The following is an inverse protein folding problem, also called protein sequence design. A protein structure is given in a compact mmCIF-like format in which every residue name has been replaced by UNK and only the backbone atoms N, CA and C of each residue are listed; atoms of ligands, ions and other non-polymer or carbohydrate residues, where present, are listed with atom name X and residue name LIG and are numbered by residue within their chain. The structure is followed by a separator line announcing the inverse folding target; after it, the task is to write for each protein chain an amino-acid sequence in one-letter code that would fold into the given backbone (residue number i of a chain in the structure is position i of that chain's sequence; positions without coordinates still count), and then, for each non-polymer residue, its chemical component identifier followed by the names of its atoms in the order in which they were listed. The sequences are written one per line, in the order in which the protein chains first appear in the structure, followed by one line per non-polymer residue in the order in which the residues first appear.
data_IF_294384914250
#
_entry.id   IF_294384914250
#
_cell.length_a   1.000
_cell.length_b   1.000
_cell.length_c   1.000
_cell.angle_alpha   90.00
_cell.angle_beta   90.00
_cell.angle_gamma   90.00
#
_symmetry.space_group_name_H-M   'P 1'
#
loop_
_entity.id
_entity.type
_entity.pdbx_description
1 polymer ?
#
# COMPACT_ATOMS: atom_id res chain seq x y z
N UNK A 1 3.60 -26.48 4.82
CA UNK A 1 2.55 -25.61 4.60
C UNK A 1 2.79 -25.74 2.92
N UNK A 2 2.11 -26.13 2.01
CA UNK A 2 2.39 -26.49 0.45
C UNK A 2 3.22 -25.60 -0.05
N UNK A 3 3.58 -25.44 -1.33
CA UNK A 3 4.63 -24.30 -1.99
C UNK A 3 3.73 -23.35 -2.83
N UNK A 4 2.44 -23.23 -3.18
CA UNK A 4 1.79 -22.31 -3.42
C UNK A 4 1.09 -21.57 -2.36
N UNK A 5 1.02 -21.69 -0.92
CA UNK A 5 0.86 -21.06 -0.14
C UNK A 5 1.90 -20.17 0.63
N UNK A 6 3.00 -21.02 0.45
CA UNK A 6 4.49 -19.97 0.45
C UNK A 6 4.56 -18.86 -0.53
N UNK A 7 4.57 -19.26 -2.33
CA UNK A 7 5.03 -18.26 -2.80
C UNK A 7 3.70 -17.21 -2.79
N UNK A 8 2.21 -17.14 -2.27
CA UNK A 8 1.20 -16.54 -1.94
C UNK A 8 1.65 -15.44 -1.25
N UNK A 9 2.43 -16.56 0.39
CA UNK A 9 2.53 -15.50 1.10
C UNK A 9 4.30 -14.49 0.84
N UNK A 10 4.81 -14.58 0.01
CA UNK A 10 6.10 -14.34 -0.33
C UNK A 10 5.94 -12.95 -1.28
N UNK A 11 4.70 -13.19 -2.41
CA UNK A 11 4.60 -12.58 -3.01
C UNK A 11 3.61 -11.16 -2.12
N UNK A 12 2.91 -11.54 -1.59
CA UNK A 12 1.70 -10.64 -0.43
C UNK A 12 2.99 -9.76 0.41
N UNK A 13 3.48 -10.25 0.68
CA UNK A 13 4.79 -9.57 1.53
C UNK A 13 5.83 -8.37 0.82
N UNK A 14 6.18 -8.69 -0.19
CA UNK A 14 6.38 -7.75 -1.42
C UNK A 14 5.86 -6.42 -1.35
N UNK A 15 4.39 -7.48 -1.94
CA UNK A 15 3.21 -5.92 -2.11
C UNK A 15 2.98 -5.15 -0.61
N UNK A 16 3.25 -5.50 0.71
CA UNK A 16 2.66 -5.10 1.88
C UNK A 16 3.65 -4.41 2.12
N UNK A 17 5.21 -4.59 1.94
CA UNK A 17 5.97 -3.74 1.91
C UNK A 17 6.26 -2.63 1.12
N UNK A 18 5.70 -2.96 0.00
CA UNK A 18 6.49 -1.87 -1.09
C UNK A 18 4.99 -0.79 -0.73
N UNK A 19 3.88 -1.19 -0.49
CA UNK A 19 2.57 -0.28 0.09
C UNK A 19 3.66 0.60 1.12
N UNK A 20 3.75 0.39 2.50
CA UNK A 20 4.11 0.68 3.73
C UNK A 20 5.38 1.86 3.11
N UNK A 21 6.63 1.64 2.36
CA UNK A 21 7.50 2.33 2.58
C UNK A 21 7.13 3.34 1.46
N UNK A 22 6.43 3.38 0.18
CA UNK A 22 5.98 4.13 -0.15
C UNK A 22 4.66 5.44 0.38
N UNK A 23 4.33 4.78 1.58
CA UNK A 23 3.08 5.26 2.02
C UNK A 23 4.24 6.54 2.83
N UNK A 24 5.15 5.92 3.76
CA UNK A 24 5.78 6.88 4.75
C UNK A 24 6.57 7.74 3.81
N UNK A 25 7.00 7.70 2.28
CA UNK A 25 7.77 9.10 1.32
C UNK A 25 6.62 9.29 1.08
N UNK A 26 5.52 9.38 0.64
CA UNK A 26 4.70 10.22 0.16
C UNK A 26 4.13 11.15 1.60
N UNK A 27 3.81 10.50 2.27
CA UNK A 27 3.20 11.35 3.65
C UNK A 27 4.25 12.34 3.85
N UNK A 28 5.59 12.27 3.90
CA UNK A 28 6.80 13.06 4.30
C UNK A 28 6.79 14.48 3.38
N UNK A 29 6.35 13.77 2.01
CA UNK A 29 6.92 14.81 0.88
C UNK A 29 5.64 15.75 0.61
N UNK A 30 4.16 15.48 1.28
CA UNK A 30 3.11 15.82 0.55
C UNK A 30 2.14 16.18 1.83
N UNK A 31 1.68 15.41 2.45
CA UNK A 31 0.83 15.38 3.76
C UNK A 31 1.52 16.06 5.13
N UNK A 32 2.51 15.69 5.92
CA UNK A 32 3.07 16.18 7.10
C UNK A 32 3.58 17.09 6.86
N UNK A 33 3.58 17.86 8.41
CA UNK A 33 3.86 19.04 8.25
C UNK A 33 5.41 19.64 7.55
N UNK A 34 6.06 18.38 7.05
CA UNK A 34 7.58 18.76 6.34
C UNK A 34 6.93 20.04 5.41
N UNK A 35 6.04 19.22 5.01
CA UNK A 35 5.15 20.48 3.33
C UNK A 35 5.62 22.11 3.66
N UNK A 36 5.33 22.21 5.14
CA UNK A 36 5.36 23.82 5.35
C UNK A 36 6.78 24.13 5.34
N UNK A 37 7.54 23.08 6.38
CA UNK A 37 9.03 23.44 7.12
C UNK A 37 9.64 23.62 5.60
N UNK A 38 9.78 23.14 4.72
CA UNK A 38 10.68 22.86 3.69
C UNK A 38 9.96 23.71 2.25
N UNK A 39 9.17 24.46 2.78
CA UNK A 39 8.09 24.90 1.71
C UNK A 39 9.32 25.96 0.35
N UNK A 40 10.39 26.16 0.77
CA UNK A 40 11.18 26.96 0.11
C UNK A 40 11.88 25.84 -0.91
N UNK A 41 12.02 24.77 -0.77
CA UNK A 41 12.43 23.75 -1.50
C UNK A 41 11.46 23.45 -2.12
N UNK A 42 10.44 22.82 -1.99
CA UNK A 42 9.41 22.71 -2.46
C UNK A 42 8.90 23.58 -4.06
N UNK A 43 9.28 25.18 -3.84
CA UNK A 43 8.92 26.17 -4.59
C UNK A 43 9.95 26.78 -5.37
N UNK A 44 11.18 25.87 -5.07
CA UNK A 44 12.65 25.94 -5.62
C UNK A 44 12.67 25.67 -7.26
N UNK A 45 13.65 26.49 -7.68
CA UNK A 45 13.84 26.33 -9.86
C UNK A 45 14.03 24.78 -9.73
N UNK A 46 15.15 24.69 -8.83
CA UNK A 46 16.03 23.62 -8.32
C UNK A 46 15.68 22.39 -8.21
N UNK A 47 14.79 21.98 -7.09
CA UNK A 47 14.16 20.67 -6.80
C UNK A 47 12.70 20.47 -6.61
N UNK A 48 12.15 22.00 -7.43
CA UNK A 48 10.51 21.80 -7.46
C UNK A 48 10.36 20.32 -8.29
N UNK A 49 10.74 20.48 -9.26
CA UNK A 49 10.04 18.96 -10.35
C UNK A 49 10.35 17.31 -9.86
N UNK A 50 11.78 18.18 -9.57
CA UNK A 50 12.15 16.34 -8.43
C UNK A 50 10.92 16.61 -7.53
N UNK A 51 10.67 17.09 -6.51
CA UNK A 51 9.83 16.64 -5.25
C UNK A 51 8.72 16.48 -5.43
N UNK A 52 7.72 17.25 -6.55
CA UNK A 52 6.43 17.22 -7.12
C UNK A 52 6.55 15.57 -7.49
N UNK A 53 6.93 15.63 -8.59
CA UNK A 53 7.40 14.22 -9.24
C UNK A 53 7.32 13.03 -8.32
N UNK A 54 8.10 12.74 -7.64
CA UNK A 54 8.41 11.86 -6.78
C UNK A 54 7.46 11.96 -5.59
N UNK A 55 6.58 12.66 -5.10
CA UNK A 55 5.29 12.52 -4.27
C UNK A 55 4.22 12.29 -5.13
N UNK A 56 4.19 12.51 -6.47
CA UNK A 56 3.20 11.64 -7.28
C UNK A 56 3.72 10.37 -7.32
N UNK A 57 4.75 10.09 -7.62
CA UNK A 57 5.27 8.35 -8.33
C UNK A 57 4.83 8.03 -6.55
N UNK A 58 5.25 8.26 -6.01
CA UNK A 58 4.90 6.78 -4.20
C UNK A 58 3.46 7.01 -3.90
N UNK A 59 2.83 8.17 -4.49
CA UNK A 59 1.32 7.95 -3.98
C UNK A 59 1.07 7.29 -5.21
N UNK A 60 1.31 6.94 -6.29
CA UNK A 60 0.85 5.79 -7.46
C UNK A 60 0.78 4.74 -7.15
N UNK A 61 2.70 4.35 -6.58
CA UNK A 61 3.33 3.11 -6.57
C UNK A 61 2.49 2.63 -5.01
N UNK A 62 2.35 3.20 -3.72
CA UNK A 62 1.58 2.49 -3.11
C UNK A 62 0.10 2.30 -3.12
N UNK A 63 -1.01 2.69 -4.05
CA UNK A 63 -2.06 2.36 -4.50
C UNK A 63 -1.84 1.49 -5.29
N UNK A 64 -1.00 1.39 -6.38
CA UNK A 64 -0.60 -0.23 -7.16
C UNK A 64 -0.15 -1.68 -6.36
N UNK A 65 0.78 -1.22 -4.92
CA UNK A 65 0.67 -1.89 -4.57
C UNK A 65 -0.18 -2.63 -3.72
N UNK A 66 -1.57 -2.09 -2.84
CA UNK A 66 -2.70 -2.01 -2.27
C UNK A 66 -3.14 -2.91 -3.32
N UNK A 67 -3.35 -2.38 -4.79
CA UNK A 67 -4.16 -3.27 -5.82
C UNK A 67 -3.66 -4.22 -5.96
N UNK A 68 -2.59 -5.07 -6.01
CA UNK A 68 -2.24 -6.15 -5.57
C UNK A 68 -2.40 -7.21 -4.55
N UNK A 69 -2.24 -6.68 -3.54
CA UNK A 69 -3.02 -7.09 -2.53
C UNK A 69 -3.99 -7.67 -2.16
N UNK A 70 -5.41 -6.84 -3.03
CA UNK A 70 -6.83 -7.01 -2.91
C UNK A 70 -7.12 -7.52 -4.41
N UNK A 71 -6.18 -7.92 -5.27
CA UNK A 71 -6.27 -8.16 -6.44
C UNK A 71 -7.64 -9.38 -6.86
N UNK A 72 -8.33 -9.36 -7.82
CA UNK A 72 -9.65 -10.31 -7.73
C UNK A 72 -9.13 -11.41 -8.76
N UNK A 73 -8.69 -10.95 -9.63
CA UNK A 73 -8.07 -12.02 -10.55
C UNK A 73 -7.11 -13.43 -9.98
N UNK A 74 -7.84 -14.74 -10.53
CA UNK A 74 -7.30 -15.78 -9.55
C UNK A 74 -5.93 -16.37 -9.89
N UNK A 75 -5.09 -15.34 -10.91
CA UNK A 75 -3.42 -15.65 -11.03
C UNK A 75 -3.13 -15.14 -10.13
N UNK A 76 -3.37 -13.75 -9.55
CA UNK A 76 -2.69 -13.20 -9.07
C UNK A 76 -2.52 -13.54 -7.12
N UNK A 77 -0.98 -13.43 -6.62
CA UNK A 77 -0.89 -13.74 -5.73
C UNK A 77 -1.92 -12.50 -4.49
N UNK A 78 -2.95 -12.62 -4.06
CA UNK A 78 -3.39 -11.60 -3.56
C UNK A 78 -4.34 -12.50 -2.38
N UNK A 79 -4.92 -11.59 -1.24
CA UNK A 79 -5.49 -12.25 0.03
C UNK A 79 -6.62 -12.59 -0.87
N UNK A 80 -7.48 -12.82 -1.25
CA UNK A 80 -8.17 -13.88 -2.12
C UNK A 80 -7.64 -15.22 -2.16
N UNK A 81 -6.63 -15.26 -3.22
CA UNK A 81 -5.79 -16.20 -3.76
C UNK A 81 -5.31 -17.22 -2.38
N UNK A 82 -5.19 -16.08 -1.43
CA UNK A 82 -4.35 -16.76 0.07
C UNK A 82 -5.61 -17.80 0.59
N UNK A 83 -6.92 -16.63 0.79
CA UNK A 83 -7.94 -17.23 1.67
C UNK A 83 -8.27 -18.72 0.79
N UNK A 84 -8.38 -18.29 -0.52
CA UNK A 84 -8.93 -19.84 -1.20
C UNK A 84 -8.12 -21.07 -1.03
N UNK A 85 -6.66 -20.98 -1.00
CA UNK A 85 -5.85 -22.31 -1.15
C UNK A 85 -5.83 -22.38 0.22
N UNK A 86 -5.53 -21.57 1.45
CA UNK A 86 -5.90 -22.03 3.02
C UNK A 86 -7.16 -22.65 3.31
N UNK A 87 -8.13 -22.32 2.64
CA UNK A 87 -9.49 -23.61 2.63
C UNK A 87 -9.14 -24.20 1.88
N UNK A 88 -8.62 -24.60 0.67
CA UNK A 88 -8.22 -25.90 -0.09
C UNK A 88 -7.82 -27.12 1.03
N UNK A 89 -6.64 -26.30 1.66
CA UNK A 89 -5.89 -26.89 2.84
C UNK A 89 -6.56 -27.05 3.86
N UNK A 90 -7.78 -26.50 4.30
CA UNK A 90 -8.63 -27.45 5.41
C UNK A 90 -7.84 -26.03 6.77
N UNK A 91 -7.61 -25.01 6.30
CA UNK A 91 -7.36 -23.92 7.51
C UNK A 91 -8.88 -22.74 7.73
N UNK A 92 -9.63 -23.40 7.61
CA UNK A 92 -10.93 -22.24 7.55
C UNK A 92 -10.91 -21.46 8.61
N UNK A 93 -10.23 -21.78 10.19
CA UNK A 93 -10.45 -20.62 10.98
C UNK A 93 -9.39 -19.65 10.89
N UNK A 94 -8.26 -19.80 9.78
CA UNK A 94 -7.28 -18.85 9.41
C UNK A 94 -8.06 -17.73 8.73
N UNK A 95 -9.01 -18.50 7.69
CA UNK A 95 -9.39 -17.88 6.27
C UNK A 95 -10.26 -16.71 7.20
N UNK A 96 -11.34 -17.01 8.01
CA UNK A 96 -12.25 -16.76 9.13
C UNK A 96 -11.54 -15.69 9.95
N UNK A 97 -10.34 -15.68 10.42
CA UNK A 97 -9.93 -14.57 11.05
C UNK A 97 -9.41 -13.55 9.80
N UNK A 98 -8.82 -13.58 9.07
CA UNK A 98 -8.00 -13.10 7.79
C UNK A 98 -9.45 -11.86 6.83
N UNK A 99 -10.62 -12.81 7.11
CA UNK A 99 -12.22 -12.07 6.61
C UNK A 99 -12.70 -11.14 7.82
N UNK A 100 -12.66 -11.46 9.07
CA UNK A 100 -13.04 -10.63 9.78
C UNK A 100 -11.98 -9.50 10.17
N UNK A 101 -10.71 -9.29 10.60
CA UNK A 101 -9.88 -8.39 10.40
C UNK A 101 -9.60 -7.36 9.41
N UNK A 102 -10.08 -7.76 7.84
CA UNK A 102 -10.62 -6.80 6.70
C UNK A 102 -11.85 -6.55 6.79
N UNK A 103 -12.64 -6.92 7.53
CA UNK A 103 -14.53 -6.47 7.21
C UNK A 103 -14.47 -5.18 6.83
N UNK A 104 -14.22 -4.65 8.19
CA UNK A 104 -13.86 -3.39 8.05
C UNK A 104 -13.84 -2.23 7.04
N UNK A 105 -12.72 -2.86 6.17
CA UNK A 105 -11.87 -1.78 5.33
C UNK A 105 -12.73 -2.22 4.10
N UNK A 106 -13.74 -3.17 3.53
CA UNK A 106 -13.99 -3.54 2.39
C UNK A 106 -14.35 -2.17 1.15
N UNK A 107 -14.48 -1.32 1.94
CA UNK A 107 -14.95 0.37 1.49
C UNK A 107 -13.60 0.82 0.89
N UNK A 108 -12.43 0.77 1.39
CA UNK A 108 -11.62 0.90 0.97
C UNK A 108 -10.74 0.98 0.26
N UNK A 109 -10.58 -0.99 0.01
CA UNK A 109 -10.19 -1.93 -0.27
C UNK A 109 -10.92 -1.59 -1.82
N UNK A 110 -12.61 -1.29 -1.89
CA UNK A 110 -13.08 -0.93 -3.40
C UNK A 110 -12.54 0.43 -4.23
N UNK A 111 -11.95 1.53 -3.01
CA UNK A 111 -11.86 2.35 -3.49
C UNK A 111 -10.55 2.17 -4.23
N UNK A 112 -9.55 1.64 -3.73
CA UNK A 112 -8.29 1.41 -3.90
C UNK A 112 -8.36 0.34 -5.51
N UNK A 113 -9.13 -0.34 -5.53
CA UNK A 113 -9.45 -1.02 -6.75
C UNK A 113 -9.94 -0.44 -7.77
N UNK A 114 -10.84 0.42 -7.26
CA UNK A 114 -11.42 1.47 -8.48
C UNK A 114 -10.44 2.78 -9.19
N UNK A 115 -9.60 2.90 -8.53
CA UNK A 115 -8.36 3.95 -8.92
C UNK A 115 -7.58 3.20 -9.70
N UNK A 116 -6.96 1.55 -9.00
CA UNK A 116 -6.49 0.86 -10.12
C UNK A 116 -6.66 0.51 -11.68
N UNK A 117 -7.96 -0.18 -11.31
CA UNK A 117 -8.88 -0.15 -12.71
C UNK A 117 -9.20 0.78 -13.70
N UNK A 118 -9.16 2.20 -13.40
CA UNK A 118 -9.89 3.42 -14.25
C UNK A 118 -8.76 4.32 -14.77
N UNK A 119 -7.43 4.37 -13.52
CA UNK A 119 -6.00 5.43 -14.33
C UNK A 119 -5.03 4.45 -14.69
N UNK A 120 -4.71 3.75 -14.15
CA UNK A 120 -3.74 2.46 -14.06
C UNK A 120 -3.42 1.85 -15.11
N UNK A 121 -4.66 0.69 -14.94
CA UNK A 121 -4.72 -0.49 -15.97
C UNK A 121 -5.16 -0.05 -17.55
N UNK A 122 -6.22 0.85 -17.11
CA UNK A 122 -7.30 1.11 -18.55
C UNK A 122 -7.04 2.64 -17.95
N UNK A 123 -6.34 3.91 -18.54
CA UNK A 123 -6.54 5.02 -18.97
C UNK A 123 -8.34 4.79 -19.45
N UNK A 124 -8.75 5.17 -18.59
CA UNK A 124 -10.95 5.18 -19.32
C UNK A 124 -10.88 6.32 -19.76
N UNK A 125 -11.20 6.81 -21.58
CA UNK A 125 -11.49 7.71 -21.90
C UNK A 125 -13.05 8.45 -21.74
N UNK A 126 -13.18 7.64 -21.26
CA UNK A 126 -14.44 7.91 -20.09
C UNK A 126 -14.79 9.16 -18.47
N UNK A 127 -14.18 8.48 -18.41
CA UNK A 127 -13.54 8.85 -17.20
C UNK A 127 -12.22 9.75 -16.79
N UNK A 128 -12.66 11.15 -16.34
CA UNK A 128 -11.20 12.38 -16.32
C UNK A 128 -10.47 11.66 -14.84
N UNK A 129 -9.32 11.93 -14.88
CA UNK A 129 -8.48 11.24 -13.69
C UNK A 129 -8.97 11.92 -12.21
N UNK A 130 -8.96 13.03 -12.41
CA UNK A 130 -8.71 13.83 -11.01
C UNK A 130 -10.24 13.16 -10.90
N UNK A 131 -11.64 13.53 -11.53
CA UNK A 131 -12.80 12.47 -11.32
C UNK A 131 -12.40 11.35 -10.45
N UNK A 132 -11.90 10.39 -10.72
CA UNK A 132 -11.61 9.21 -10.29
C UNK A 132 -10.98 9.46 -9.25
N UNK A 133 -9.73 10.02 -8.89
CA UNK A 133 -9.44 10.10 -7.66
C UNK A 133 -10.44 10.41 -6.43
N UNK A 134 -11.48 11.96 -7.04
CA UNK A 134 -11.78 12.57 -6.02
C UNK A 134 -13.22 11.77 -5.12
N UNK A 135 -13.57 11.15 -6.26
CA UNK A 135 -14.91 9.99 -6.22
C UNK A 135 -14.59 9.07 -5.23
N UNK A 136 -13.19 8.71 -5.39
CA UNK A 136 -12.56 7.36 -4.56
C UNK A 136 -11.46 7.69 -3.56
N UNK A 137 -11.58 8.95 -3.55
CA UNK A 137 -10.63 9.48 -2.53
C UNK A 137 -10.85 8.84 -1.48
N UNK A 138 -9.05 8.30 -0.64
CA UNK A 138 -8.61 7.95 0.47
C UNK A 138 -8.16 8.74 1.62
N UNK A 139 -8.59 9.20 3.11
CA UNK A 139 -7.74 10.52 3.64
C UNK A 139 -5.84 9.28 3.95
N UNK A 140 -5.39 10.36 3.96
CA UNK A 140 -4.12 9.82 4.65
C UNK A 140 -3.93 8.19 5.44
N UNK A 141 -5.20 8.94 6.63
CA UNK A 141 -5.09 7.86 7.81
C UNK A 141 -5.83 6.56 7.64
N UNK A 142 -6.84 6.66 6.34
CA UNK A 142 -7.64 5.28 6.14
C UNK A 142 -6.34 4.58 5.27
N UNK A 143 -5.77 4.84 4.83
CA UNK A 143 -4.75 4.38 3.90
C UNK A 143 -3.82 3.80 4.86
N UNK A 144 -3.08 4.76 5.62
CA UNK A 144 -2.31 4.24 6.78
C UNK A 144 -3.03 2.82 7.53
N UNK A 145 -4.13 3.10 8.09
CA UNK A 145 -4.89 2.56 8.84
C UNK A 145 -4.81 0.64 7.97
N UNK A 146 -5.56 1.10 6.40
CA UNK A 146 -5.35 0.04 5.32
C UNK A 146 -4.53 -1.05 5.70
N UNK A 147 -3.13 -0.32 5.53
CA UNK A 147 -1.55 -0.95 5.65
C UNK A 147 -1.38 -1.94 6.67
N UNK A 148 -1.96 -0.84 7.45
CA UNK A 148 -1.91 -1.65 9.15
C UNK A 148 -2.36 -2.58 9.35
N UNK A 149 -3.72 -3.20 8.82
CA UNK A 149 -4.42 -3.88 9.07
C UNK A 149 -4.26 -5.12 8.18
N UNK A 150 -4.05 -5.16 6.94
CA UNK A 150 -3.22 -5.77 6.13
C UNK A 150 -1.99 -6.74 6.62
N UNK A 151 -0.94 -5.94 7.24
CA UNK A 151 0.32 -6.16 7.70
C UNK A 151 -0.20 -7.07 8.85
N UNK A 152 -0.88 -6.66 10.08
CA UNK A 152 -1.32 -7.75 11.26
C UNK A 152 -2.11 -8.67 10.93
N UNK A 153 -2.78 -8.51 9.74
CA UNK A 153 -3.46 -9.80 8.98
C UNK A 153 -2.03 -10.72 8.51
N UNK A 154 -1.61 -10.17 7.77
CA UNK A 154 -0.66 -10.78 7.41
C UNK A 154 0.65 -11.58 8.23
N UNK A 155 0.70 -11.00 8.89
CA UNK A 155 1.42 -11.61 10.03
C UNK A 155 0.87 -12.49 11.38
N UNK A 156 -0.51 -12.66 11.03
CA UNK A 156 -1.22 -13.14 11.94
C UNK A 156 -1.00 -14.14 11.45
N UNK A 157 -1.11 -14.42 10.09
CA UNK A 157 -1.10 -15.94 9.23
C UNK A 157 0.47 -16.52 9.15
N UNK A 158 1.52 -16.17 8.71
CA UNK A 158 2.24 -16.73 9.22
C UNK A 158 2.91 -16.89 10.66
N UNK A 159 2.50 -15.87 11.87
CA UNK A 159 2.74 -17.00 13.17
C UNK A 159 1.31 -18.52 13.49
N UNK A 160 0.53 -18.65 12.11
CA UNK A 160 -0.05 -20.00 12.71
C UNK A 160 0.65 -20.91 11.74
N UNK A 161 2.16 -20.81 11.11
CA UNK A 161 2.38 -21.87 10.77
C UNK A 161 4.20 -21.50 10.87
N UNK A 162 4.31 -20.86 12.01
CA UNK A 162 5.62 -20.88 12.85
C UNK A 162 6.45 -20.13 12.12
N UNK A 163 6.42 -19.46 10.73
CA UNK A 163 7.34 -18.56 10.12
C UNK A 163 7.82 -17.21 10.67
N UNK A 164 8.87 -16.79 10.25
CA UNK A 164 9.97 -15.43 10.06
C UNK A 164 9.26 -14.46 10.15
N UNK A 165 8.89 -13.71 11.41
CA UNK A 165 7.81 -12.57 11.86
C UNK A 165 8.75 -11.18 11.08
N UNK A 166 10.11 -11.27 10.72
CA UNK A 166 10.57 -10.13 10.33
C UNK A 166 9.74 -9.25 10.06
N UNK A 167 9.57 -7.83 10.52
CA UNK A 167 8.91 -6.59 9.96
C UNK A 167 10.55 -6.06 9.65
N UNK A 168 9.79 -5.03 8.40
CA UNK A 168 11.21 -3.47 8.24
C UNK A 168 10.49 -2.69 9.34
N UNK A 169 11.30 -2.32 10.16
CA UNK A 169 11.63 -1.45 10.61
C UNK A 169 10.32 0.14 10.15
N UNK A 170 8.89 0.21 11.23
CA UNK A 170 8.34 1.82 10.71
C UNK A 170 9.06 2.86 10.90
N UNK A 171 9.06 3.85 9.65
CA UNK A 171 9.00 5.47 9.73
C UNK A 171 10.52 5.19 9.32
N UNK A 172 11.17 4.43 8.83
CA UNK A 172 12.94 4.33 8.20
C UNK A 172 12.91 5.05 7.19
N UNK A 173 11.77 5.07 6.31
CA UNK A 173 11.98 5.01 4.93
C UNK A 173 11.34 6.54 4.79
N UNK A 174 10.39 6.85 5.88
CA UNK A 174 9.85 8.23 6.10
C UNK A 174 11.40 9.39 6.98
N UNK A 175 12.13 8.99 7.40
CA UNK A 175 13.23 9.30 8.02
C UNK A 175 14.27 9.42 6.79
N UNK A 176 13.81 8.76 6.27
CA UNK A 176 15.16 8.47 4.68
C UNK A 176 14.54 10.05 4.00
N UNK A 177 13.43 9.87 4.27
CA UNK A 177 13.00 11.34 3.12
C UNK A 177 13.22 12.52 3.72
N UNK A 178 13.05 12.46 5.12
CA UNK A 178 13.13 13.78 5.46
C UNK A 178 14.96 14.40 6.36
N UNK A 179 15.65 13.25 6.00
CA UNK A 179 17.24 13.39 6.12
C UNK A 179 17.64 14.20 4.65
N UNK A 180 16.66 13.59 3.36
CA UNK A 180 16.73 14.21 1.90
C UNK A 180 16.52 15.66 2.03
N UNK A 181 15.75 16.09 2.19
CA UNK A 181 14.79 17.29 2.73
C UNK A 181 15.50 18.06 3.40
N UNK A 182 16.53 17.61 4.59
CA UNK A 182 17.15 18.89 5.48
C UNK A 182 18.44 18.84 4.29
N UNK A 183 19.47 17.96 3.69
CA UNK A 183 20.19 17.79 2.62
C UNK A 183 19.62 19.18 1.99
N UNK A 184 19.09 19.17 1.21
CA UNK A 184 18.47 20.18 0.35
C UNK A 184 18.27 21.26 0.56
N UNK A 185 17.79 22.12 1.90
CA UNK A 185 18.03 22.69 3.11
C UNK A 185 19.06 23.53 3.00
N UNK A 186 20.13 22.65 3.04
CA UNK A 186 21.49 23.07 3.16
C UNK A 186 22.27 24.06 2.05
#
# INVERSE_FOLDING_TARGET
MDKETEKILNDLKLSIDEAARHREIWWELGVSENRKRFLKEFESEEYNYYLHASYEAHGLVMLLALGRIFDNDSRASSIRSLKDNLKANGHNRIVDTISRSLRSYSTSVQKVLDIRSKIIAHTDTRHDDKSVLRDNSLSPDEIKDLIFAVRETYYYVLRQFFLSTKQHPDGAFGESAVNVLTKLKA
#
